data_IF_029056460475
#
_entry.id   IF_029056460475
#
_cell.length_a   1.000
_cell.length_b   1.000
_cell.length_c   1.000
_cell.angle_alpha   90.00
_cell.angle_beta   90.00
_cell.angle_gamma   90.00
#
_symmetry.space_group_name_H-M   'P 1'
#
loop_
_entity.id
_entity.type
_entity.pdbx_description
1 polymer ?
#
# COMPACT_ATOMS: atom_id res chain seq x y z
N UNK A 1 -27.15 5.18 20.00
CA UNK A 1 -27.69 3.84 20.29
C UNK A 1 -26.59 3.13 20.34
N UNK A 2 -26.40 1.75 20.92
CA UNK A 2 -25.33 0.83 21.22
C UNK A 2 -25.64 -0.13 19.91
N UNK A 3 -24.47 -0.52 19.25
CA UNK A 3 -24.04 -0.99 18.25
C UNK A 3 -23.72 -2.69 18.60
N UNK A 4 -24.05 -3.07 17.06
CA UNK A 4 -24.12 -4.57 16.90
C UNK A 4 -22.30 -4.74 16.11
N UNK A 5 -21.45 -5.76 16.69
CA UNK A 5 -20.17 -5.85 15.92
C UNK A 5 -20.42 -5.98 14.49
N UNK A 6 -21.43 -6.22 13.67
CA UNK A 6 -21.44 -6.01 12.27
C UNK A 6 -21.81 -4.68 11.82
N UNK A 7 -22.36 -4.07 12.47
CA UNK A 7 -22.25 -2.74 12.18
C UNK A 7 -21.10 -1.84 11.86
N UNK A 8 -20.30 -2.09 13.64
CA UNK A 8 -18.85 -1.98 13.73
C UNK A 8 -17.89 -1.92 12.87
N UNK A 9 -18.25 -3.03 12.11
CA UNK A 9 -17.48 -3.73 10.81
C UNK A 9 -17.81 -2.67 9.69
N UNK A 10 -19.01 -2.51 9.40
CA UNK A 10 -19.63 -1.60 8.20
C UNK A 10 -19.04 -0.17 8.42
N UNK A 11 -19.29 0.36 9.75
CA UNK A 11 -18.26 1.65 10.11
C UNK A 11 -16.68 2.09 9.90
N UNK A 12 -16.06 0.85 10.86
CA UNK A 12 -14.73 0.96 10.12
C UNK A 12 -14.67 0.72 8.38
N UNK A 13 -15.15 -0.07 7.88
CA UNK A 13 -15.60 -0.22 6.80
C UNK A 13 -15.44 0.90 5.78
N UNK A 14 -16.05 2.13 6.05
CA UNK A 14 -16.74 3.60 5.88
C UNK A 14 -15.43 4.23 6.11
N UNK A 15 -14.97 4.09 7.60
CA UNK A 15 -13.99 4.95 7.98
C UNK A 15 -12.30 4.66 7.54
N UNK A 16 -12.21 4.15 6.40
CA UNK A 16 -11.19 3.58 5.87
C UNK A 16 -11.31 3.86 4.59
N UNK A 17 -12.38 4.45 3.89
CA UNK A 17 -12.25 5.12 3.11
C UNK A 17 -12.00 6.66 2.67
N UNK A 18 -11.44 6.97 1.67
CA UNK A 18 -11.12 8.59 1.52
C UNK A 18 -12.94 8.72 1.42
N UNK A 19 -13.18 10.28 1.18
CA UNK A 19 -14.20 11.14 0.48
C UNK A 19 -14.17 11.03 -0.88
N UNK A 20 -15.17 11.38 -1.25
CA UNK A 20 -15.45 11.51 -2.82
C UNK A 20 -14.81 12.61 -3.41
N UNK A 21 -14.79 14.05 -2.80
CA UNK A 21 -14.61 15.02 -2.45
C UNK A 21 -12.40 15.10 -2.33
N UNK A 22 -12.16 14.27 -1.82
CA UNK A 22 -10.76 13.71 -1.71
C UNK A 22 -10.19 13.22 -2.48
N UNK A 23 -11.30 11.81 -3.32
CA UNK A 23 -10.30 11.76 -4.67
C UNK A 23 -10.65 12.41 -5.90
N UNK A 24 -11.76 13.53 -6.13
CA UNK A 24 -11.69 14.29 -6.69
C UNK A 24 -10.39 15.29 -6.94
N UNK A 25 -9.87 15.31 -5.64
CA UNK A 25 -8.59 16.24 -5.23
C UNK A 25 -7.50 15.64 -6.23
N UNK A 26 -7.37 13.97 -5.59
CA UNK A 26 -6.65 13.26 -5.98
C UNK A 26 -5.97 13.07 -7.97
N UNK A 27 -7.84 13.22 -8.60
CA UNK A 27 -7.67 13.13 -9.57
C UNK A 27 -7.38 14.06 -10.25
N UNK A 28 -7.53 15.57 -9.83
CA UNK A 28 -6.86 16.89 -10.21
C UNK A 28 -5.94 16.76 -10.05
N UNK A 29 -5.12 17.03 -8.85
CA UNK A 29 -3.36 16.85 -8.89
C UNK A 29 -3.02 15.92 -9.51
N UNK A 30 -2.77 14.28 -9.48
CA UNK A 30 -2.33 13.60 -10.20
C UNK A 30 -2.20 13.93 -12.20
N UNK A 31 -3.05 14.48 -12.31
CA UNK A 31 -3.41 14.84 -13.79
C UNK A 31 -2.60 16.23 -14.30
N UNK A 32 -2.51 17.04 -13.12
CA UNK A 32 -1.73 18.43 -13.60
C UNK A 32 0.45 17.74 -13.06
N UNK A 33 0.41 17.01 -11.74
CA UNK A 33 1.61 16.48 -12.23
C UNK A 33 2.29 16.02 -13.10
N UNK A 34 1.59 14.97 -13.60
CA UNK A 34 1.83 14.25 -14.58
C UNK A 34 1.93 15.23 -16.08
N UNK A 35 0.79 15.61 -16.50
CA UNK A 35 1.21 17.21 -17.31
C UNK A 35 2.47 17.53 -17.14
N UNK A 36 2.71 18.33 -16.57
CA UNK A 36 4.32 18.87 -15.93
C UNK A 36 5.25 18.22 -15.93
N UNK A 37 5.36 16.88 -15.98
CA UNK A 37 6.40 16.07 -16.32
C UNK A 37 6.29 15.77 -18.12
N UNK A 38 5.45 15.57 -18.35
CA UNK A 38 5.08 15.08 -19.63
C UNK A 38 5.29 16.25 -20.86
N UNK A 39 4.86 17.49 -20.62
CA UNK A 39 5.49 19.28 -20.86
C UNK A 39 7.70 19.10 -20.83
N UNK A 40 7.47 18.46 -19.60
CA UNK A 40 8.98 18.79 -19.35
C UNK A 40 10.08 17.69 -19.95
N UNK A 41 9.45 16.60 -20.34
CA UNK A 41 10.54 15.59 -20.57
C UNK A 41 9.51 14.17 -21.64
N UNK A 42 10.32 13.65 -22.55
CA UNK A 42 10.19 12.59 -23.05
C UNK A 42 9.03 11.65 -22.68
N UNK A 43 8.06 11.24 -22.30
CA UNK A 43 7.54 10.71 -21.83
C UNK A 43 7.00 9.55 -23.12
N UNK A 44 6.52 8.17 -22.87
CA UNK A 44 5.90 6.95 -23.90
C UNK A 44 4.77 7.31 -23.23
N UNK A 45 4.41 6.74 -21.53
CA UNK A 45 2.90 6.38 -21.11
C UNK A 45 3.14 6.99 -19.70
N UNK A 46 1.76 7.84 -18.94
CA UNK A 46 1.90 7.61 -17.80
C UNK A 46 0.53 6.75 -17.25
N UNK A 47 0.61 6.74 -16.10
CA UNK A 47 -0.24 5.61 -15.23
C UNK A 47 -0.28 5.68 -13.81
N UNK A 48 -1.39 5.91 -13.15
CA UNK A 48 -1.26 5.85 -11.47
C UNK A 48 -1.16 4.20 -11.12
N UNK A 49 -0.55 3.78 -9.77
CA UNK A 49 0.33 2.67 -9.73
C UNK A 49 -0.08 2.50 -7.89
N UNK A 50 0.98 2.40 -7.22
CA UNK A 50 0.72 1.72 -6.06
C UNK A 50 -0.67 1.14 -5.22
N UNK A 51 -1.00 1.96 -3.71
CA UNK A 51 -2.11 1.22 -3.27
C UNK A 51 -3.00 2.34 -3.10
N UNK A 52 -3.08 3.44 -3.94
CA UNK A 52 -4.41 3.75 -4.72
C UNK A 52 -5.00 2.97 -5.70
N UNK A 53 -4.23 2.84 -7.02
CA UNK A 53 -4.66 2.10 -8.39
C UNK A 53 -5.17 0.94 -7.50
N UNK A 54 -4.29 -0.18 -7.06
CA UNK A 54 -5.11 -1.23 -6.21
C UNK A 54 -6.18 -0.42 -5.61
N UNK A 55 -6.71 0.07 -5.20
CA UNK A 55 -7.77 0.40 -3.63
C UNK A 55 -7.83 -0.24 -2.61
N UNK A 56 -6.29 -0.19 -2.09
CA UNK A 56 -5.92 -1.13 -0.71
C UNK A 56 -5.83 0.61 -0.19
N UNK A 57 -5.61 1.51 -0.71
CA UNK A 57 -5.46 2.78 0.50
C UNK A 57 -5.93 2.65 1.03
N UNK A 58 -5.73 3.03 2.22
CA UNK A 58 -6.48 4.06 3.47
C UNK A 58 -6.56 4.88 3.94
N UNK A 59 -7.89 5.91 4.17
CA UNK A 59 -7.77 7.25 5.42
C UNK A 59 -6.60 6.93 6.31
N UNK A 60 -6.40 8.37 6.94
CA UNK A 60 -6.77 9.56 6.17
C UNK A 60 -5.80 9.91 4.73
N UNK A 61 -5.99 10.44 3.86
CA UNK A 61 -5.59 10.95 2.96
C UNK A 61 -4.06 11.83 3.12
N UNK A 62 -4.15 12.40 3.96
CA UNK A 62 -2.88 13.28 4.58
C UNK A 62 -1.60 12.50 4.43
N UNK A 63 -1.92 10.78 5.45
CA UNK A 63 -0.84 10.06 5.15
C UNK A 63 -0.58 9.01 3.79
N UNK A 64 -1.72 9.42 2.89
CA UNK A 64 -0.92 8.47 1.64
C UNK A 64 0.04 9.14 0.70
N UNK A 65 0.55 8.28 -0.04
CA UNK A 65 1.44 8.31 -1.23
C UNK A 65 0.68 7.90 -2.68
N UNK A 66 0.81 9.06 -3.63
CA UNK A 66 -0.22 8.85 -4.89
C UNK A 66 1.05 8.75 -5.95
N UNK A 67 1.14 7.19 -5.97
CA UNK A 67 2.23 6.99 -7.22
C UNK A 67 1.96 7.28 -8.67
N UNK A 68 2.66 7.62 -9.00
CA UNK A 68 2.41 7.85 -10.61
C UNK A 68 3.87 7.40 -11.52
N UNK A 69 3.75 6.24 -12.01
CA UNK A 69 4.55 6.26 -13.02
C UNK A 69 5.03 6.78 -14.34
N UNK A 70 5.89 7.51 -14.81
CA UNK A 70 6.48 8.29 -16.07
C UNK A 70 6.98 7.15 -16.72
N UNK A 71 6.90 6.70 -18.16
CA UNK A 71 7.55 5.87 -19.09
C UNK A 71 8.17 6.42 -19.73
N UNK A 72 9.49 6.87 -19.51
CA UNK A 72 10.32 7.62 -19.87
C UNK A 72 10.97 7.15 -21.38
N UNK A 73 11.96 7.58 -22.90
CA UNK A 73 11.90 7.14 -23.91
C UNK A 73 13.50 6.93 -23.69
N UNK A 74 13.56 5.16 -23.85
CA UNK A 74 14.92 4.51 -23.76
C UNK A 74 16.62 5.45 -23.77
N UNK A 75 16.24 6.73 -24.45
CA UNK A 75 17.36 7.46 -24.68
C UNK A 75 17.64 8.10 -23.26
N UNK A 76 16.98 8.42 -22.24
CA UNK A 76 17.37 8.90 -20.81
C UNK A 76 17.99 7.53 -19.98
N UNK A 77 17.28 6.09 -20.67
CA UNK A 77 17.78 5.12 -19.84
C UNK A 77 19.55 5.09 -20.26
N UNK A 78 19.84 5.38 -21.59
CA UNK A 78 21.62 5.50 -21.35
C UNK A 78 22.44 6.24 -21.25
N UNK A 79 20.92 7.35 -21.10
CA UNK A 79 22.07 8.74 -20.66
C UNK A 79 22.45 8.58 -19.24
N UNK A 80 21.64 7.84 -18.15
CA UNK A 80 22.22 7.56 -16.90
C UNK A 80 22.70 6.00 -16.50
N UNK A 81 22.60 4.72 -17.20
CA UNK A 81 22.54 3.64 -17.13
C UNK A 81 24.25 3.73 -16.86
N UNK A 82 24.92 2.75 -16.09
CA UNK A 82 26.57 2.59 -15.81
C UNK A 82 26.79 4.37 -14.62
N UNK A 83 26.32 3.87 -13.94
CA UNK A 83 26.83 5.64 -13.16
C UNK A 83 26.57 6.48 -13.95
N UNK A 84 27.05 6.76 -15.72
CA UNK A 84 26.57 8.01 -16.20
C UNK A 84 25.87 9.15 -15.86
N UNK A 85 26.68 10.34 -16.00
CA UNK A 85 25.46 11.39 -15.64
C UNK A 85 24.75 11.54 -14.04
N UNK A 86 25.80 10.64 -13.37
CA UNK A 86 24.87 10.75 -12.14
C UNK A 86 24.22 9.37 -11.33
N UNK A 87 23.78 8.37 -12.36
CA UNK A 87 23.02 7.25 -12.85
C UNK A 87 21.77 7.44 -11.81
N UNK A 88 21.05 6.59 -11.49
CA UNK A 88 19.76 6.64 -11.13
C UNK A 88 19.65 7.91 -10.18
N UNK A 89 20.30 8.58 -9.05
CA UNK A 89 20.18 9.79 -8.81
C UNK A 89 20.20 10.81 -9.87
N UNK A 90 21.02 10.85 -10.69
CA UNK A 90 20.83 11.77 -11.45
C UNK A 90 19.58 11.70 -12.37
N UNK A 91 18.78 10.98 -12.48
CA UNK A 91 17.94 11.03 -13.71
C UNK A 91 17.05 10.82 -12.52
N UNK A 92 16.69 11.21 -10.91
CA UNK A 92 15.65 11.58 -10.15
C UNK A 92 15.89 13.17 -10.20
N UNK A 93 17.01 13.53 -10.07
CA UNK A 93 17.29 14.83 -9.95
C UNK A 93 16.65 15.68 -11.33
N UNK A 94 16.70 15.13 -12.81
CA UNK A 94 16.02 15.46 -13.51
C UNK A 94 14.83 15.84 -13.64
N UNK A 95 14.29 15.01 -13.02
CA UNK A 95 12.54 14.52 -12.54
C UNK A 95 12.62 16.05 -11.58
N UNK A 96 12.93 16.08 -10.76
CA UNK A 96 12.94 16.98 -9.33
C UNK A 96 13.04 18.55 -10.35
N UNK A 97 14.28 18.27 -10.91
CA UNK A 97 14.06 19.98 -11.94
C UNK A 97 12.95 20.23 -12.49
N UNK A 98 12.62 19.80 -13.24
CA UNK A 98 11.21 19.49 -13.89
C UNK A 98 10.70 19.91 -13.27
N UNK A 99 9.83 19.15 -11.94
CA UNK A 99 8.95 19.57 -11.28
C UNK A 99 8.80 20.98 -10.80
N UNK A 100 10.07 20.99 -10.22
CA UNK A 100 10.67 22.78 -9.86
C UNK A 100 10.57 24.10 -10.64
N UNK A 101 10.09 23.63 -11.89
CA UNK A 101 10.00 24.81 -12.95
C UNK A 101 8.49 25.10 -12.94
N UNK A 102 7.77 24.22 -12.42
CA UNK A 102 6.05 24.63 -12.16
C UNK A 102 5.66 25.08 -10.56
N UNK A 103 6.30 23.72 -9.45
CA UNK A 103 6.20 24.27 -8.01
C UNK A 103 6.97 24.69 -7.56
N UNK A 104 7.04 25.81 -7.88
CA UNK A 104 8.27 26.97 -7.50
C UNK A 104 8.53 27.49 -5.87
N UNK A 105 6.51 27.16 -5.81
CA UNK A 105 6.28 27.65 -4.11
C UNK A 105 5.53 26.30 -2.84
N UNK A 106 5.99 25.13 -4.10
CA UNK A 106 5.76 23.48 -2.85
C UNK A 106 7.19 23.38 -2.26
N UNK A 107 7.42 23.72 -0.81
CA UNK A 107 8.19 23.70 -0.10
C UNK A 107 8.87 22.48 -0.02
N UNK A 108 8.52 20.92 -0.86
CA UNK A 108 9.29 20.13 -0.35
C UNK A 108 8.82 19.42 -1.85
N UNK A 109 9.96 19.00 -2.84
CA UNK A 109 10.01 18.23 -3.35
C UNK A 109 11.29 17.49 -3.28
N UNK A 110 11.37 16.29 -2.96
CA UNK A 110 12.52 15.40 -2.83
C UNK A 110 12.80 14.30 -3.70
N UNK A 111 14.48 13.56 -3.37
CA UNK A 111 14.12 11.92 -4.19
C UNK A 111 13.83 11.29 -3.10
N UNK A 112 13.19 10.04 -3.23
CA UNK A 112 12.88 9.08 -1.88
C UNK A 112 13.20 7.52 -2.81
N UNK A 113 14.66 6.98 -2.67
CA UNK A 113 15.15 5.93 -2.87
C UNK A 113 14.52 5.85 -4.69
N UNK A 114 13.05 5.61 -4.94
CA UNK A 114 12.88 4.87 -6.59
C UNK A 114 12.00 6.43 -7.18
N UNK A 115 11.82 7.17 -6.14
CA UNK A 115 10.22 8.49 -6.84
C UNK A 115 11.51 9.74 -6.44
N UNK A 116 10.46 10.53 -6.75
CA UNK A 116 10.68 12.25 -6.65
C UNK A 116 9.09 12.64 -6.05
N UNK A 117 9.05 12.85 -4.91
CA UNK A 117 8.04 12.82 -3.92
C UNK A 117 7.73 14.74 -3.68
N UNK A 118 6.26 14.83 -4.32
CA UNK A 118 6.17 15.92 -4.22
C UNK A 118 5.18 16.07 -2.83
N UNK A 119 5.24 17.29 -1.83
CA UNK A 119 4.51 16.86 -0.51
C UNK A 119 3.40 18.13 -0.54
N UNK A 120 2.47 17.98 -0.88
CA UNK A 120 1.35 18.75 -0.95
C UNK A 120 0.71 19.24 0.69
N UNK A 121 -0.32 20.23 0.81
CA UNK A 121 -0.73 20.27 2.21
C UNK A 121 -1.48 19.18 2.60
N UNK A 122 -1.89 18.71 1.86
CA UNK A 122 -2.64 17.39 1.67
C UNK A 122 -2.26 15.64 1.34
N UNK A 123 -1.97 15.80 0.61
CA UNK A 123 -1.12 14.41 0.60
C UNK A 123 0.14 14.24 -0.15
N UNK A 124 1.13 13.36 -0.65
CA UNK A 124 2.43 13.16 -1.02
C UNK A 124 2.04 12.33 -2.72
N UNK A 125 2.66 12.77 -3.44
CA UNK A 125 2.93 12.50 -4.75
C UNK A 125 3.86 11.97 -5.10
N UNK A 126 3.97 10.11 -5.27
CA UNK A 126 5.26 9.86 -6.09
C UNK A 126 5.43 9.65 -7.40
N UNK A 127 6.45 10.17 -7.83
CA UNK A 127 6.59 10.39 -9.51
C UNK A 127 7.91 9.41 -9.26
N UNK A 128 7.36 8.54 -10.00
CA UNK A 128 8.66 6.88 -10.90
C UNK A 128 9.17 7.62 -11.55
N UNK A 129 9.88 7.77 -12.48
CA UNK A 129 10.52 7.56 -13.90
C UNK A 129 10.59 5.75 -13.80
N UNK A 130 10.48 5.70 -14.69
CA UNK A 130 10.08 4.31 -15.30
C UNK A 130 10.76 4.07 -16.56
N UNK A 131 11.45 2.95 -17.03
CA UNK A 131 11.03 2.20 -18.45
C UNK A 131 10.79 1.09 -18.85
N UNK A 132 10.08 1.02 -20.00
CA UNK A 132 9.93 -0.43 -20.38
C UNK A 132 11.18 -1.53 -20.69
N UNK A 133 10.83 -2.66 -19.66
CA UNK A 133 11.73 -3.58 -19.51
C UNK A 133 11.31 -4.50 -20.88
N UNK A 134 12.40 -5.29 -21.77
CA UNK A 134 12.26 -6.23 -22.16
C UNK A 134 12.11 -7.86 -21.49
N UNK A 135 11.06 -8.48 -22.10
CA UNK A 135 10.24 -9.50 -21.63
C UNK A 135 8.65 -8.98 -20.65
N UNK A 136 8.85 -7.73 -20.48
CA UNK A 136 7.71 -7.33 -20.03
C UNK A 136 8.30 -6.63 -18.49
N UNK A 137 6.88 -5.81 -17.87
CA UNK A 137 7.22 -5.08 -16.84
C UNK A 137 8.09 -3.54 -17.06
N UNK A 138 8.80 -2.92 -15.86
CA UNK A 138 9.26 -1.98 -16.06
C UNK A 138 10.55 -1.98 -15.53
N UNK A 139 11.61 -0.94 -15.72
CA UNK A 139 12.09 -0.49 -15.13
C UNK A 139 12.46 0.54 -14.38
N UNK A 140 12.86 0.68 -12.67
CA UNK A 140 12.86 1.61 -11.99
C UNK A 140 14.47 2.52 -11.39
N UNK A 141 14.23 3.73 -11.02
CA UNK A 141 15.50 3.46 -10.60
C UNK A 141 15.79 3.32 -9.07
N UNK A 142 16.65 3.12 -8.32
CA UNK A 142 17.31 3.07 -6.99
C UNK A 142 18.55 3.86 -6.86
N UNK A 143 17.89 5.21 -6.07
CA UNK A 143 19.25 5.78 -5.93
C UNK A 143 20.20 5.68 -4.44
N UNK A 144 19.43 4.61 -3.95
CA UNK A 144 19.74 4.27 -2.32
C UNK A 144 21.02 2.85 -3.31
N UNK A 145 20.69 2.18 -3.38
CA UNK A 145 21.35 1.14 -3.99
C UNK A 145 22.12 0.75 -5.10
N UNK A 146 22.13 2.41 -6.10
CA UNK A 146 22.27 2.63 -7.46
C UNK A 146 22.67 1.16 -8.76
N UNK A 147 21.04 0.85 -8.59
CA UNK A 147 20.76 -0.42 -8.99
C UNK A 147 19.29 0.27 -9.95
N UNK A 148 18.90 -0.31 -11.03
CA UNK A 148 17.88 -0.59 -11.71
C UNK A 148 17.40 -1.59 -10.98
N UNK A 149 15.73 -1.84 -11.00
CA UNK A 149 14.85 -2.44 -10.31
C UNK A 149 13.65 -2.86 -11.00
N UNK A 150 13.87 -4.29 -11.55
CA UNK A 150 12.35 -4.69 -12.19
C UNK A 150 11.08 -4.74 -11.44
N UNK A 151 10.24 -4.35 -11.83
CA UNK A 151 8.94 -4.21 -11.50
C UNK A 151 7.80 -4.31 -12.27
N UNK A 152 6.21 -4.64 -12.09
CA UNK A 152 5.28 -4.31 -12.65
C UNK A 152 4.00 -4.10 -11.99
N UNK A 153 3.49 -2.93 -11.89
CA UNK A 153 2.43 -2.48 -11.05
C UNK A 153 0.79 -2.34 -11.56
N UNK A 154 1.16 -2.65 -13.15
CA UNK A 154 0.04 -3.12 -13.70
C UNK A 154 -0.19 -4.73 -13.02
N UNK A 155 0.36 -5.35 -13.87
CA UNK A 155 0.21 -7.03 -12.66
C UNK A 155 0.09 -7.10 -11.37
N UNK A 156 0.85 -6.22 -10.48
CA UNK A 156 -0.07 -6.03 -9.31
C UNK A 156 -1.66 -5.56 -8.87
N UNK A 157 -1.50 -4.40 -9.75
CA UNK A 157 -3.28 -4.04 -9.82
C UNK A 157 -4.28 -5.50 -10.81
N UNK A 158 -4.11 -6.38 -11.61
CA UNK A 158 -4.49 -7.13 -12.05
C UNK A 158 -4.31 -8.26 -10.94
N UNK A 159 -3.91 -8.51 -10.03
CA UNK A 159 -3.79 -10.08 -8.96
C UNK A 159 -4.29 -9.49 -8.07
N UNK A 160 -4.76 -8.14 -7.67
CA UNK A 160 -5.38 -7.68 -6.68
C UNK A 160 -6.80 -7.51 -7.15
N UNK A 161 -7.15 -7.00 -8.47
CA UNK A 161 -8.52 -6.80 -8.59
C UNK A 161 -9.04 -8.16 -9.20
N UNK A 162 -8.26 -9.37 -9.64
CA UNK A 162 -9.12 -10.61 -9.39
C UNK A 162 -9.17 -11.60 -8.24
N UNK A 163 -8.36 -11.34 -7.29
CA UNK A 163 -8.58 -11.54 -5.70
C UNK A 163 -9.92 -11.05 -5.24
N UNK A 164 -10.30 -9.68 -5.64
CA UNK A 164 -10.91 -9.09 -4.82
C UNK A 164 -12.82 -9.43 -5.84
N UNK A 165 -12.65 -9.92 -7.33
CA UNK A 165 -13.55 -10.26 -7.79
C UNK A 165 -14.12 -11.58 -7.50
N UNK A 166 -12.85 -12.21 -7.22
CA UNK A 166 -12.91 -13.75 -6.69
C UNK A 166 -13.89 -13.76 -5.08
N UNK A 167 -13.89 -12.99 -4.60
CA UNK A 167 -14.08 -12.75 -3.40
C UNK A 167 -15.13 -12.10 -3.28
N UNK A 168 -15.82 -11.58 -4.38
CA UNK A 168 -17.57 -10.74 -4.44
C UNK A 168 -16.96 -9.10 -3.92
N UNK A 169 -16.07 -8.46 -3.74
CA UNK A 169 -15.52 -7.87 -3.78
C UNK A 169 -15.08 -7.66 -1.96
N UNK A 170 -15.17 -8.25 -1.09
CA UNK A 170 -15.23 -8.24 0.10
C UNK A 170 -13.19 -8.45 0.47
N UNK A 171 -12.33 -8.69 -0.56
CA UNK A 171 -11.11 -9.46 -0.02
C UNK A 171 -10.01 -7.92 0.03
N UNK A 172 -10.65 -6.52 -0.61
CA UNK A 172 -10.09 -5.51 -0.59
C UNK A 172 -10.43 -4.49 0.67
N UNK A 173 -11.70 -4.77 1.18
CA UNK A 173 -11.88 -4.05 2.28
C UNK A 173 -11.31 -4.83 3.57
N UNK A 174 -11.12 -6.17 3.73
CA UNK A 174 -10.07 -7.33 4.65
C UNK A 174 -8.72 -6.43 4.83
N UNK A 175 -7.92 -6.16 3.04
CA UNK A 175 -6.78 -5.80 3.44
C UNK A 175 -7.08 -4.42 4.11
N UNK A 176 -7.84 -3.16 3.62
CA UNK A 176 -7.80 -2.02 4.17
C UNK A 176 -7.99 -2.62 5.85
N UNK A 177 -8.79 -2.98 6.27
CA UNK A 177 -8.73 -3.38 7.97
C UNK A 177 -7.39 -4.11 8.45
N UNK A 178 -6.88 -4.82 7.83
CA UNK A 178 -5.71 -5.22 7.89
C UNK A 178 -4.25 -4.26 8.41
N UNK A 179 -4.64 -3.70 6.97
CA UNK A 179 -3.64 -2.26 6.75
C UNK A 179 -4.08 -0.87 8.63
N UNK A 180 -5.08 -0.79 8.55
CA UNK A 180 -5.69 -0.48 10.06
C UNK A 180 -5.25 -0.69 10.73
N UNK A 181 -4.95 -2.04 11.52
CA UNK A 181 -4.26 -2.97 12.39
C UNK A 181 -3.10 -2.53 12.10
N UNK A 182 -2.41 -2.78 11.52
CA UNK A 182 -0.60 -2.29 11.21
C UNK A 182 -0.61 -0.71 11.74
N UNK A 183 -1.27 0.25 11.16
CA UNK A 183 -1.48 1.55 11.72
C UNK A 183 -1.55 1.86 13.27
N UNK A 184 -2.48 1.16 13.81
CA UNK A 184 -2.53 0.74 15.26
C UNK A 184 -1.45 0.14 16.05
N UNK A 185 -0.89 -0.79 15.64
CA UNK A 185 0.43 -1.02 16.13
C UNK A 185 1.85 -0.36 15.91
N UNK A 186 1.78 0.87 15.04
CA UNK A 186 2.87 2.06 14.66
C UNK A 186 3.67 0.96 13.74
N UNK A 187 2.65 0.71 12.70
CA UNK A 187 3.03 0.47 11.62
C UNK A 187 4.41 -0.50 11.20
N UNK A 188 4.21 -1.44 12.44
CA UNK A 188 5.72 -2.45 12.41
C UNK A 188 5.82 -3.14 10.95
N UNK A 189 4.67 -3.56 9.99
CA UNK A 189 4.89 -4.02 8.52
C UNK A 189 4.92 -2.93 7.47
N UNK A 190 5.59 -3.73 6.59
CA UNK A 190 5.24 -2.66 5.23
C UNK A 190 3.85 -3.06 4.60
N UNK A 191 3.27 -2.21 4.30
CA UNK A 191 1.93 -2.01 3.65
C UNK A 191 1.98 -2.85 2.52
N UNK A 192 2.46 -3.35 1.46
CA UNK A 192 2.40 -4.24 0.34
C UNK A 192 3.03 -5.55 1.38
N UNK A 193 3.76 -5.31 1.98
CA UNK A 193 3.76 -7.11 2.34
C UNK A 193 2.79 -7.33 3.00
N UNK A 194 1.90 -6.55 3.77
CA UNK A 194 0.99 -7.28 4.46
C UNK A 194 -0.25 -7.45 3.69
N UNK A 195 -0.11 -6.71 2.03
CA UNK A 195 -1.41 -7.10 1.28
C UNK A 195 -1.08 -8.49 0.43
N UNK A 196 -0.02 -8.70 0.01
CA UNK A 196 0.93 -9.82 -0.44
C UNK A 196 0.16 -10.98 0.68
N UNK A 197 0.34 -10.62 1.91
CA UNK A 197 0.50 -11.83 2.62
C UNK A 197 -1.56 -12.15 2.70
N UNK A 198 -2.06 -11.28 2.63
CA UNK A 198 -3.45 -11.63 2.51
C UNK A 198 -3.66 -12.18 1.06
N UNK A 199 -3.20 -12.02 -0.61
CA UNK A 199 -3.58 -12.46 -1.00
C UNK A 199 -3.04 -14.21 -1.08
N UNK A 200 -2.07 -14.45 -0.67
CA UNK A 200 -1.66 -15.82 -0.23
C UNK A 200 -2.56 -16.58 1.22
N UNK A 201 -2.87 -15.78 1.79
CA UNK A 201 -3.73 -16.51 2.73
C UNK A 201 -5.29 -16.65 2.70
N UNK A 202 -5.58 -16.00 1.37
CA UNK A 202 -7.12 -15.97 1.12
C UNK A 202 -6.86 -16.76 -0.35
N UNK A 203 -6.31 -16.97 -0.84
CA UNK A 203 -6.20 -17.91 -1.80
C UNK A 203 -6.79 -19.22 -1.43
N UNK A 204 -7.94 -19.48 -2.16
CA UNK A 204 -9.13 -20.57 -2.09
C UNK A 204 -9.48 -20.47 -1.02
N UNK A 205 -9.81 -19.60 -0.01
CA UNK A 205 -10.46 -19.08 1.00
C UNK A 205 -11.77 -18.40 0.97
N UNK A 206 -13.12 -18.93 1.36
CA UNK A 206 -13.88 -17.84 1.17
C UNK A 206 -14.29 -17.05 2.97
N UNK A 207 -14.41 -15.66 2.17
CA UNK A 207 -14.37 -14.57 2.81
C UNK A 207 -16.45 -14.50 3.32
N UNK A 208 -16.56 -15.14 4.64
CA UNK A 208 -17.82 -14.86 5.00
C UNK A 208 -18.45 -13.57 5.62
N UNK A 209 -17.76 -13.05 6.42
CA UNK A 209 -18.19 -12.19 6.89
C UNK A 209 -16.43 -11.26 7.53
N UNK A 210 -16.33 -9.83 7.85
CA UNK A 210 -15.24 -9.37 8.35
C UNK A 210 -14.39 -9.95 9.35
N UNK A 211 -15.59 -10.37 10.63
CA UNK A 211 -15.11 -10.39 12.02
C UNK A 211 -13.96 -11.82 11.57
N UNK A 212 -14.93 -12.56 11.10
CA UNK A 212 -14.05 -14.17 10.71
C UNK A 212 -12.55 -14.09 9.63
N UNK A 213 -12.89 -13.47 8.95
CA UNK A 213 -11.74 -13.02 7.89
C UNK A 213 -10.34 -12.44 8.73
N UNK A 214 -10.84 -11.05 9.56
CA UNK A 214 -9.54 -10.67 10.13
C UNK A 214 -9.03 -11.24 10.88
N UNK A 215 -9.93 -11.86 12.14
CA UNK A 215 -9.50 -13.25 13.06
C UNK A 215 -8.58 -14.38 12.11
N UNK A 216 -9.34 -15.00 11.19
CA UNK A 216 -8.17 -16.06 10.32
C UNK A 216 -6.75 -15.38 9.05
N UNK A 217 -6.92 -14.04 9.20
CA UNK A 217 -5.84 -13.71 8.72
C UNK A 217 -4.59 -13.58 9.98
N UNK A 218 -4.97 -13.16 10.75
CA UNK A 218 -3.78 -13.37 12.00
C UNK A 218 -3.99 -14.72 12.50
N UNK A 219 -4.79 -15.59 12.46
CA UNK A 219 -4.21 -16.64 12.46
C UNK A 219 -3.22 -17.03 11.48
N UNK A 220 -3.18 -17.11 10.82
CA UNK A 220 -2.55 -17.59 9.10
C UNK A 220 -1.36 -17.05 8.96
N UNK A 221 -1.60 -15.42 9.07
CA UNK A 221 -0.16 -14.50 9.25
C UNK A 221 0.85 -15.10 10.02
N UNK A 222 0.84 -15.15 11.20
CA UNK A 222 1.50 -15.86 12.46
C UNK A 222 2.14 -16.85 12.33
N UNK A 223 1.90 -17.55 11.35
CA UNK A 223 2.77 -19.07 10.82
C UNK A 223 3.26 -18.70 9.46
N UNK A 224 2.87 -17.97 7.96
CA UNK A 224 3.39 -17.34 7.42
C UNK A 224 4.65 -16.37 6.76
N UNK A 225 4.69 -15.76 7.93
CA UNK A 225 5.19 -14.61 8.40
C UNK A 225 7.05 -14.78 8.45
N UNK A 226 7.08 -16.36 8.90
CA UNK A 226 8.22 -16.92 9.14
C UNK A 226 9.23 -17.09 7.67
N UNK A 227 8.02 -17.69 6.88
CA UNK A 227 8.74 -17.56 5.71
C UNK A 227 8.41 -16.52 4.78
N UNK A 228 9.28 -16.75 3.43
CA UNK A 228 9.41 -15.78 2.04
C UNK A 228 7.88 -15.87 1.84
N UNK A 229 7.78 -14.29 1.12
CA UNK A 229 6.57 -13.87 0.41
C UNK A 229 6.54 -13.56 -0.60
N UNK A 230 6.69 -14.11 -2.00
CA UNK A 230 6.89 -14.16 -3.17
C UNK A 230 6.56 -12.80 -3.65
N UNK A 231 7.14 -11.77 -4.25
CA UNK A 231 6.36 -10.62 -5.12
C UNK A 231 5.22 -11.80 -6.18
N UNK A 232 4.20 -11.43 -6.51
CA UNK A 232 2.91 -11.78 -7.28
C UNK A 232 3.14 -11.38 -8.49
N UNK A 233 4.32 -10.35 -8.99
CA UNK A 233 4.67 -9.91 -10.14
C UNK A 233 5.85 -10.76 -10.97
N UNK A 234 6.48 -10.97 -9.55
CA UNK A 234 7.93 -12.29 -9.86
C UNK A 234 8.98 -11.19 -9.86
N UNK A 235 8.97 -9.90 -9.95
CA UNK A 235 10.23 -9.52 -10.17
C UNK A 235 10.92 -8.52 -8.95
N UNK A 236 11.00 -8.73 -7.33
CA UNK A 236 11.55 -8.16 -6.62
C UNK A 236 11.63 -9.18 -5.44
N UNK A 237 11.45 -10.61 -5.80
CA UNK A 237 11.49 -11.56 -4.85
C UNK A 237 10.63 -11.59 -3.73
N UNK A 238 11.46 -11.40 -2.66
CA UNK A 238 10.83 -11.40 -1.45
C UNK A 238 10.35 -10.17 -1.01
N UNK A 239 8.87 -9.52 -0.68
CA UNK A 239 8.30 -8.41 -0.06
C UNK A 239 8.69 -8.22 1.42
N UNK A 240 8.79 -9.64 1.80
CA UNK A 240 9.06 -9.82 3.45
C UNK A 240 10.37 -9.38 3.62
N UNK A 241 11.59 -9.58 2.86
CA UNK A 241 13.10 -9.71 3.37
C UNK A 241 13.72 -8.51 4.23
N UNK A 242 12.92 -7.67 4.52
CA UNK A 242 12.84 -6.92 5.66
C UNK A 242 12.66 -7.75 7.07
N UNK A 243 12.41 -8.39 7.24
CA UNK A 243 12.42 -9.64 8.15
C UNK A 243 13.09 -10.64 8.17
N UNK A 244 14.17 -10.35 8.29
CA UNK A 244 15.31 -11.25 8.21
C UNK A 244 16.02 -11.86 9.29
N UNK A 245 15.99 -11.58 10.62
CA UNK A 245 16.36 -12.07 11.59
C UNK A 245 15.63 -12.75 12.84
N UNK A 246 15.93 -13.71 13.29
CA UNK A 246 15.44 -14.49 14.58
C UNK A 246 14.30 -13.81 15.02
N UNK A 247 14.92 -12.59 15.83
CA UNK A 247 14.19 -11.79 16.77
C UNK A 247 12.91 -10.73 15.97
N UNK A 248 13.59 -10.58 14.53
CA UNK A 248 12.46 -10.00 13.91
C UNK A 248 10.89 -10.82 13.46
N UNK A 249 11.76 -11.97 12.94
CA UNK A 249 10.85 -12.93 12.63
C UNK A 249 10.06 -13.09 14.09
N UNK A 250 10.39 -13.31 15.03
CA UNK A 250 9.57 -13.50 16.57
C UNK A 250 8.58 -12.36 16.93
N UNK A 251 9.02 -11.02 16.67
CA UNK A 251 8.48 -10.22 17.09
C UNK A 251 7.02 -9.80 16.07
N UNK A 252 7.30 -9.82 14.78
CA UNK A 252 6.31 -9.97 14.13
C UNK A 252 5.34 -11.20 14.48
N UNK A 253 5.62 -12.62 14.45
CA UNK A 253 4.77 -13.57 15.03
C UNK A 253 4.36 -13.22 16.11
N UNK A 254 4.89 -12.35 17.24
CA UNK A 254 3.82 -12.26 18.51
C UNK A 254 2.84 -11.00 18.22
N UNK A 255 3.20 -9.95 17.29
CA UNK A 255 2.02 -9.02 16.89
C UNK A 255 0.84 -9.69 16.57
N UNK A 256 0.61 -10.69 15.46
CA UNK A 256 -0.28 -11.43 14.66
C UNK A 256 -0.86 -12.07 15.71
N UNK A 257 -0.03 -12.88 16.49
CA UNK A 257 -0.67 -13.39 18.04
C UNK A 257 -1.50 -12.37 18.73
N UNK A 258 -1.04 -11.55 19.52
CA UNK A 258 -2.05 -10.32 20.30
C UNK A 258 -3.32 -10.25 18.96
N UNK A 259 -2.87 -10.12 18.02
CA UNK A 259 -4.43 -9.58 17.34
C UNK A 259 -5.00 -10.43 17.15
N UNK A 260 -5.11 -12.13 17.31
CA UNK A 260 -5.51 -13.73 16.98
C UNK A 260 -6.15 -13.69 18.20
N UNK A 261 -5.41 -13.68 19.53
CA UNK A 261 -5.90 -14.32 20.65
C UNK A 261 -7.53 -12.80 20.94
N UNK A 262 -7.11 -11.38 20.67
CA UNK A 262 -8.04 -10.42 20.90
C UNK A 262 -9.14 -10.78 19.95
N UNK A 263 -8.86 -10.72 18.65
CA UNK A 263 -10.03 -11.23 17.74
C UNK A 263 -11.04 -12.86 18.27
N UNK A 264 -10.50 -13.85 18.23
CA UNK A 264 -11.24 -14.96 18.73
C UNK A 264 -11.83 -14.58 20.23
N UNK A 265 -11.38 -13.72 20.82
CA UNK A 265 -11.65 -13.64 22.50
C UNK A 265 -13.04 -12.60 22.44
N UNK A 266 -13.08 -11.42 21.17
CA UNK A 266 -13.99 -11.10 20.53
C UNK A 266 -15.00 -11.28 20.39
N UNK A 267 -14.93 -12.51 19.02
CA UNK A 267 -16.06 -13.58 18.61
C UNK A 267 -16.32 -14.05 19.31
N UNK A 268 -16.05 -14.70 20.69
CA UNK A 268 -16.55 -15.72 21.80
C UNK A 268 -17.62 -14.58 22.66
N UNK A 269 -17.10 -13.18 22.74
CA UNK A 269 -18.23 -12.54 23.96
C UNK A 269 -19.22 -12.13 22.65
N UNK A 270 -19.08 -11.61 21.65
CA UNK A 270 -20.01 -11.54 20.66
C UNK A 270 -21.30 -12.73 20.55
N UNK A 271 -20.94 -14.16 20.21
CA UNK A 271 -21.69 -15.32 20.82
C UNK A 271 -22.24 -15.44 21.85
N UNK A 272 -21.85 -14.86 22.88
CA UNK A 272 -21.78 -14.81 23.96
C UNK A 272 -22.90 -13.71 24.88
N UNK A 273 -23.22 -12.79 23.69
CA UNK A 273 -24.42 -11.85 23.81
C UNK A 273 -23.42 -10.38 24.62
N UNK A 274 -22.45 -10.71 24.62
CA UNK A 274 -20.83 -9.89 25.28
C UNK A 274 -20.82 -8.48 24.57
N UNK A 275 -21.88 -7.95 23.54
CA UNK A 275 -21.29 -7.15 22.68
C UNK A 275 -20.77 -5.93 22.85
N UNK A 276 -20.75 -5.11 23.81
CA UNK A 276 -19.74 -3.98 24.69
C UNK A 276 -18.26 -4.33 24.68
N UNK A 277 -18.35 -5.64 25.58
CA UNK A 277 -16.84 -6.15 25.31
C UNK A 277 -16.34 -6.64 24.24
N UNK A 278 -17.21 -7.42 23.55
CA UNK A 278 -16.73 -7.69 22.17
C UNK A 278 -15.94 -6.46 21.13
N UNK A 279 -17.29 -5.52 20.96
CA UNK A 279 -16.72 -4.14 20.66
C UNK A 279 -15.39 -3.45 20.95
N UNK A 280 -15.04 -3.41 22.53
CA UNK A 280 -13.76 -2.87 22.89
C UNK A 280 -12.60 -3.27 22.50
N UNK A 281 -13.21 -4.91 22.22
CA UNK A 281 -11.45 -5.40 21.62
C UNK A 281 -11.37 -5.49 20.42
N UNK A 282 -12.55 -5.09 19.67
CA UNK A 282 -11.66 -5.07 18.01
C UNK A 282 -11.78 -3.30 18.55
N UNK A 283 -11.88 -2.61 19.03
CA UNK A 283 -11.18 -1.08 19.35
C UNK A 283 -10.21 -1.04 19.16
N UNK A 284 -9.61 -2.29 20.48
CA UNK A 284 -8.05 -2.74 20.72
C UNK A 284 -7.46 -2.86 19.56
N UNK A 285 -8.11 -3.45 18.29
CA UNK A 285 -7.34 -4.19 17.17
C UNK A 285 -7.13 -2.92 15.94
N UNK A 286 -7.97 -2.42 16.19
CA UNK A 286 -8.15 -0.99 14.96
C UNK A 286 -8.41 0.23 15.57
N UNK A 287 -8.00 0.56 16.50
CA UNK A 287 -7.96 1.88 16.88
C UNK A 287 -8.57 2.80 16.80
N UNK A 288 -8.89 4.29 15.93
CA UNK A 288 -9.85 5.13 16.38
C UNK A 288 -10.67 4.82 14.95
N UNK A 289 -10.31 3.99 14.05
CA UNK A 289 -10.99 3.72 12.90
C UNK A 289 -12.06 2.23 13.33
N UNK A 290 -12.29 1.72 14.24
CA UNK A 290 -13.40 1.09 14.87
C UNK A 290 -14.07 1.95 15.81
N UNK A 291 -15.15 1.71 15.65
CA UNK A 291 -16.61 3.04 16.18
C UNK A 291 -16.61 2.46 18.02
N UNK A 292 -16.89 3.47 18.82
CA UNK A 292 -17.17 3.08 19.88
C UNK A 292 -18.73 2.14 19.81
N UNK A 293 -18.44 1.75 21.28
CA UNK A 293 -20.17 1.03 21.80
C UNK A 293 -21.35 1.84 21.49
N UNK A 294 -21.00 3.35 22.16
CA UNK A 294 -22.04 3.86 22.34
C UNK A 294 -21.84 5.21 21.51
#
# INVERSE_FOLDING_TARGET
MAISVSQGFQTLRTNLEITDLQADTVSTRQQNVRKVVEDGLAVLDSFLAGSYKRNTMIAPLSEADIDIFMVLKSDYFWHYNEGKNGGQAGLLDLVKQTLRKTYTKTPDISRNGQAVTIRFDDFMVDVVPAFNREGGGFLIPNSISQRWIGTDPKKHIDVFSNANMAHNGDFIPVVKMIKAWNKTIGQHFRSFHLEVLALYIFDKVTISDFPSATRFFFDKAREKVKYQTPDPAGYTGDVGSYISTSTQIQAAVDKFQVAFERSAKAEDYARRGLVADAVELWSKIFGEYFPSYY
#
